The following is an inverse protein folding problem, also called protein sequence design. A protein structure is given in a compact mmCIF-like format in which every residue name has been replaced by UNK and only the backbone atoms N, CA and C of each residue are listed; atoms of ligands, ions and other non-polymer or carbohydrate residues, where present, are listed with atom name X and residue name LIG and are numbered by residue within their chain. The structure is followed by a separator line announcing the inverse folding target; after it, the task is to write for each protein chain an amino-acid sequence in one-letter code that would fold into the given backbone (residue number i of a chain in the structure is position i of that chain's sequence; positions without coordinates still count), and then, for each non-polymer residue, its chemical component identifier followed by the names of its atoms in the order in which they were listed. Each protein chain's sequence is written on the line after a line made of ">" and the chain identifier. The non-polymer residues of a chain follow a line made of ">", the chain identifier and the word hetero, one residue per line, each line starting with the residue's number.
data_IF_985811595939
#
_entry.id   IF_985811595939
#
_cell.length_a   1.000
_cell.length_b   1.000
_cell.length_c   1.000
_cell.angle_alpha   90.00
_cell.angle_beta   90.00
_cell.angle_gamma   90.00
#
_symmetry.space_group_name_H-M   'P 1'
#
loop_
_entity.id
_entity.type
_entity.pdbx_description
1 polymer ?
#
# COMPACT_ATOMS: atom_id res chain seq x y z
N UNK A 1 -12.37 16.89 -12.78
CA UNK A 1 -11.58 15.75 -12.86
C UNK A 1 -10.52 15.19 -14.23
N UNK A 2 -10.73 15.99 -15.24
CA UNK A 2 -10.09 15.55 -16.58
C UNK A 2 -8.75 16.47 -16.29
N UNK A 3 -8.92 17.35 -15.81
CA UNK A 3 -7.18 18.46 -15.82
C UNK A 3 -6.38 17.66 -14.93
N UNK A 4 -6.89 17.64 -13.22
CA UNK A 4 -5.95 16.74 -12.56
C UNK A 4 -5.17 15.66 -12.88
N UNK A 5 -5.87 14.75 -13.57
CA UNK A 5 -5.54 13.99 -14.52
C UNK A 5 -4.91 14.23 -15.49
N UNK A 6 -4.74 14.49 -15.96
CA UNK A 6 -4.07 15.09 -17.30
C UNK A 6 -2.70 15.68 -16.92
N UNK A 7 -2.97 16.81 -16.02
CA UNK A 7 -1.37 17.18 -15.26
C UNK A 7 -0.44 16.24 -14.71
N UNK A 8 -1.14 15.08 -14.10
CA UNK A 8 -0.25 14.01 -13.40
C UNK A 8 0.14 13.39 -14.62
N UNK A 9 -0.57 12.88 -15.59
CA UNK A 9 0.22 11.62 -16.67
C UNK A 9 0.79 12.66 -17.34
N UNK A 10 1.04 14.05 -17.89
CA UNK A 10 2.38 14.79 -18.24
C UNK A 10 3.55 14.71 -17.42
N UNK A 11 3.23 15.45 -16.36
CA UNK A 11 4.17 16.43 -15.25
C UNK A 11 4.52 15.35 -14.51
N UNK A 12 3.86 14.15 -14.06
CA UNK A 12 4.68 13.12 -13.47
C UNK A 12 5.88 12.60 -13.73
N UNK A 13 6.76 12.67 -12.34
CA UNK A 13 8.15 12.11 -12.72
C UNK A 13 8.27 10.73 -13.28
N UNK A 14 7.00 9.92 -13.38
CA UNK A 14 6.93 8.56 -14.29
C UNK A 14 6.81 8.68 -15.57
N UNK A 15 6.33 9.77 -16.17
CA UNK A 15 5.86 10.35 -17.47
C UNK A 15 7.21 11.08 -18.22
N UNK A 16 7.88 11.84 -17.24
CA UNK A 16 9.10 12.93 -17.96
C UNK A 16 9.89 13.31 -17.15
N UNK A 17 11.16 13.21 -17.66
CA UNK A 17 12.63 13.61 -17.10
C UNK A 17 12.22 15.40 -16.06
N UNK A 18 12.65 14.78 -14.94
CA UNK A 18 12.64 16.17 -14.02
C UNK A 18 14.11 16.64 -14.00
N UNK A 19 14.16 18.24 -14.63
CA UNK A 19 15.07 18.56 -14.34
C UNK A 19 15.75 19.46 -13.30
N UNK A 20 17.42 19.62 -13.02
CA UNK A 20 17.65 19.89 -11.97
C UNK A 20 18.78 20.99 -12.04
N UNK A 21 19.21 22.12 -11.69
CA UNK A 21 20.42 22.57 -12.07
C UNK A 21 21.86 22.03 -11.20
N UNK A 22 22.76 21.33 -11.81
CA UNK A 22 23.79 21.00 -10.85
C UNK A 22 24.84 22.23 -11.17
N UNK A 23 25.40 22.74 -9.80
CA UNK A 23 26.12 23.89 -9.79
C UNK A 23 27.39 23.55 -9.19
N UNK A 24 28.32 23.93 -8.93
CA UNK A 24 29.33 23.46 -8.80
C UNK A 24 30.49 24.19 -7.82
N UNK A 25 31.49 23.99 -6.74
CA UNK A 25 32.40 24.94 -5.80
C UNK A 25 32.82 25.83 -6.66
N UNK A 26 33.90 24.92 -7.96
CA UNK A 26 35.11 25.35 -8.42
C UNK A 26 34.37 25.10 -10.12
N UNK A 27 35.78 25.89 -10.89
CA UNK A 27 35.20 26.72 -12.34
C UNK A 27 35.61 25.29 -13.15
N UNK A 28 36.19 24.64 -12.00
CA UNK A 28 37.08 23.17 -12.75
C UNK A 28 35.62 22.27 -13.28
N UNK A 29 34.53 22.35 -12.38
CA UNK A 29 33.10 21.52 -12.73
C UNK A 29 33.58 20.19 -11.58
N UNK A 30 34.19 20.19 -11.28
CA UNK A 30 34.66 18.42 -10.68
C UNK A 30 34.10 18.49 -9.32
N UNK A 31 33.57 19.60 -8.19
CA UNK A 31 33.15 19.34 -7.34
C UNK A 31 31.76 19.71 -7.00
N UNK A 32 30.22 19.62 -7.51
CA UNK A 32 29.46 19.54 -7.18
C UNK A 32 29.03 20.23 -5.95
N UNK A 33 27.89 21.14 -5.72
CA UNK A 33 27.17 21.54 -4.80
C UNK A 33 26.19 20.40 -4.27
N UNK A 34 25.29 19.84 -2.95
CA UNK A 34 24.33 19.48 -2.74
C UNK A 34 22.90 19.92 -2.86
N UNK A 35 23.28 21.05 -3.16
CA UNK A 35 22.04 22.10 -3.11
C UNK A 35 22.07 22.99 -4.82
N UNK A 36 21.10 23.49 -5.58
CA UNK A 36 20.92 24.71 -6.67
C UNK A 36 19.97 25.85 -5.93
N UNK A 37 20.69 27.01 -6.07
CA UNK A 37 19.61 28.12 -5.99
C UNK A 37 18.30 28.52 -7.32
N UNK A 38 19.29 27.79 -8.07
CA UNK A 38 18.00 27.60 -9.39
C UNK A 38 17.71 27.08 -9.88
N UNK A 39 15.91 26.90 -10.23
CA UNK A 39 15.04 26.23 -10.37
C UNK A 39 14.29 26.14 -12.01
N UNK A 40 15.07 27.15 -12.56
CA UNK A 40 15.35 27.18 -14.71
C UNK A 40 16.45 27.01 -15.15
N UNK A 41 15.86 26.72 -16.14
CA UNK A 41 17.17 26.10 -17.23
C UNK A 41 17.92 27.64 -17.54
N UNK A 42 17.88 28.63 -17.38
CA UNK A 42 17.94 30.07 -18.27
C UNK A 42 19.22 30.47 -16.89
N UNK A 43 18.28 30.81 -15.59
CA UNK A 43 19.33 31.01 -14.63
C UNK A 43 20.26 30.01 -14.24
N UNK A 44 20.38 28.78 -14.64
CA UNK A 44 20.79 27.68 -14.11
C UNK A 44 22.20 28.19 -14.97
N UNK A 45 21.99 28.21 -16.56
CA UNK A 45 23.28 28.29 -17.49
C UNK A 45 23.90 29.85 -17.26
N UNK A 46 22.85 30.99 -17.14
CA UNK A 46 23.63 32.46 -16.66
C UNK A 46 24.76 32.28 -15.18
N UNK A 47 24.41 31.00 -14.43
CA UNK A 47 25.05 30.95 -13.69
C UNK A 47 26.11 29.65 -13.46
N UNK A 48 26.82 29.91 -14.62
CA UNK A 48 27.49 28.42 -14.72
C UNK A 48 26.89 26.96 -14.20
N UNK A 49 25.99 26.85 -14.13
CA UNK A 49 25.32 25.64 -13.82
C UNK A 49 25.46 24.55 -14.81
N UNK A 50 24.88 23.48 -14.88
CA UNK A 50 24.02 22.60 -15.92
C UNK A 50 22.81 22.23 -15.81
N UNK A 51 21.85 22.53 -16.54
CA UNK A 51 21.02 22.03 -16.94
C UNK A 51 20.63 20.19 -16.61
N UNK A 52 20.62 19.44 -16.08
CA UNK A 52 20.55 18.01 -16.24
C UNK A 52 19.14 17.79 -16.14
N UNK A 53 18.75 16.51 -16.34
CA UNK A 53 17.61 15.86 -17.00
C UNK A 53 17.94 14.15 -15.79
N UNK A 54 17.16 14.03 -14.71
CA UNK A 54 17.19 12.99 -14.22
C UNK A 54 15.90 12.25 -14.29
N UNK A 55 15.90 10.98 -14.24
CA UNK A 55 14.95 10.08 -14.62
C UNK A 55 14.12 8.99 -12.97
N UNK A 56 13.26 8.85 -13.10
CA UNK A 56 12.42 8.14 -11.70
C UNK A 56 12.63 6.82 -12.52
N UNK A 57 12.68 6.05 -11.75
CA UNK A 57 13.39 4.43 -12.17
C UNK A 57 12.92 3.39 -11.24
N UNK A 58 12.59 2.50 -11.89
CA UNK A 58 12.50 1.17 -11.38
C UNK A 58 13.47 0.15 -10.49
N UNK A 59 14.61 0.26 -11.66
CA UNK A 59 15.96 -0.42 -11.21
C UNK A 59 17.14 0.21 -12.39
N UNK A 60 17.59 -0.35 -12.05
CA UNK A 60 18.78 -0.15 -13.11
C UNK A 60 19.06 -1.49 -13.54
N UNK A 61 19.27 -1.42 -15.13
CA UNK A 61 19.63 -2.36 -16.04
C UNK A 61 21.14 -2.32 -16.78
N UNK A 62 22.17 -2.63 -15.86
CA UNK A 62 23.40 -2.32 -16.45
C UNK A 62 23.81 -3.65 -17.45
N UNK A 63 23.67 -4.32 -17.98
CA UNK A 63 23.15 -5.33 -18.73
C UNK A 63 22.71 -5.03 -20.10
N UNK A 64 21.83 -3.71 -20.00
CA UNK A 64 21.29 -3.77 -21.37
C UNK A 64 22.46 -2.50 -21.94
N UNK A 65 22.89 -2.61 -23.57
CA UNK A 65 23.64 -1.49 -23.74
C UNK A 65 22.86 -0.73 -24.08
N UNK A 66 23.72 1.04 -24.16
CA UNK A 66 23.15 1.87 -24.36
C UNK A 66 22.40 1.90 -25.29
N UNK A 67 22.79 1.55 -26.90
CA UNK A 67 22.08 1.36 -28.25
C UNK A 67 20.34 0.42 -27.53
N UNK A 68 20.65 -0.68 -27.48
CA UNK A 68 19.44 -1.03 -26.93
C UNK A 68 18.67 -0.36 -25.51
N UNK A 69 18.81 0.49 -25.03
CA UNK A 69 18.15 1.00 -24.20
C UNK A 69 17.39 2.29 -24.13
N UNK A 70 16.64 2.74 -24.84
CA UNK A 70 15.46 3.25 -25.37
C UNK A 70 14.41 2.63 -25.79
N UNK A 71 13.72 3.53 -25.50
CA UNK A 71 11.69 3.47 -25.57
C UNK A 71 11.09 2.02 -25.14
N UNK A 72 9.87 1.44 -25.33
CA UNK A 72 9.17 -0.05 -25.22
C UNK A 72 10.28 -0.79 -25.59
N UNK A 73 10.91 -1.79 -24.41
CA UNK A 73 12.14 -3.03 -24.66
C UNK A 73 10.66 -4.07 -24.46
N UNK A 74 11.09 -5.40 -24.47
CA UNK A 74 10.63 -6.74 -24.15
C UNK A 74 9.67 -6.60 -22.81
N UNK A 75 8.44 -7.22 -22.88
CA UNK A 75 7.57 -7.30 -21.81
C UNK A 75 6.69 -6.07 -21.64
N UNK A 76 6.58 -4.59 -22.35
CA UNK A 76 6.24 -3.73 -22.25
C UNK A 76 6.84 -2.79 -21.39
N UNK A 77 8.11 -2.89 -20.58
CA UNK A 77 8.97 -2.47 -20.15
C UNK A 77 9.57 -1.36 -20.75
N UNK A 78 9.90 -0.24 -20.35
CA UNK A 78 10.62 1.37 -20.73
C UNK A 78 11.77 1.32 -20.89
N UNK A 79 12.81 1.64 -21.09
CA UNK A 79 14.11 1.88 -20.70
C UNK A 79 14.25 3.46 -21.21
N UNK A 80 15.74 4.08 -20.67
CA UNK A 80 15.79 4.79 -20.84
C UNK A 80 17.28 5.48 -20.54
N UNK A 81 18.26 5.39 -21.43
CA UNK A 81 19.57 5.52 -20.95
C UNK A 81 19.83 7.69 -20.39
N UNK A 82 20.00 7.24 -19.33
CA UNK A 82 19.79 9.04 -17.96
C UNK A 82 20.73 8.79 -16.89
N UNK A 83 20.51 9.89 -16.31
CA UNK A 83 20.52 9.68 -15.09
C UNK A 83 19.95 9.81 -14.09
N UNK A 84 19.87 8.32 -12.87
CA UNK A 84 18.83 8.36 -11.93
C UNK A 84 18.63 9.79 -11.16
N UNK A 85 17.01 9.65 -10.84
CA UNK A 85 16.86 10.59 -9.62
C UNK A 85 17.46 10.36 -8.42
N UNK A 86 17.62 10.97 -7.59
CA UNK A 86 18.33 10.89 -6.20
C UNK A 86 19.31 10.60 -6.02
N UNK A 87 20.57 10.11 -6.76
CA UNK A 87 21.77 9.88 -6.93
C UNK A 87 22.72 11.08 -7.58
N UNK A 88 23.81 11.20 -6.55
CA UNK A 88 24.64 11.59 -6.85
C UNK A 88 25.81 11.41 -7.73
N UNK A 89 25.40 11.07 -8.85
CA UNK A 89 26.27 10.38 -10.11
C UNK A 89 26.69 11.12 -11.81
N UNK A 90 27.62 11.50 -12.23
CA UNK A 90 27.97 11.75 -13.55
C UNK A 90 27.60 10.93 -14.19
N UNK A 91 27.44 9.20 -14.48
CA UNK A 91 27.56 8.57 -15.11
C UNK A 91 26.13 8.45 -15.51
N UNK A 92 25.71 8.43 -16.55
CA UNK A 92 24.44 7.95 -17.67
C UNK A 92 24.50 6.25 -17.05
N UNK A 93 23.16 5.86 -17.15
CA UNK A 93 23.02 4.56 -17.28
C UNK A 93 21.92 4.01 -17.35
N UNK A 94 21.61 2.86 -18.01
CA UNK A 94 20.83 2.50 -18.44
C UNK A 94 19.30 2.16 -17.48
N UNK A 95 18.14 2.65 -17.57
CA UNK A 95 17.25 2.40 -16.56
C UNK A 95 15.37 2.29 -17.06
N UNK A 96 15.08 1.34 -16.50
CA UNK A 96 13.55 0.70 -15.98
C UNK A 96 12.99 1.73 -15.97
N UNK A 97 12.34 2.38 -16.64
CA UNK A 97 10.59 3.36 -16.25
C UNK A 97 9.90 2.62 -15.43
N UNK A 98 9.48 3.27 -14.83
CA UNK A 98 8.13 2.69 -14.14
C UNK A 98 7.33 3.13 -14.89
N UNK A 99 5.97 2.63 -14.70
CA UNK A 99 4.81 3.25 -15.58
C UNK A 99 4.26 4.09 -14.91
N UNK A 100 3.43 4.92 -16.56
CA UNK A 100 2.89 6.10 -16.39
C UNK A 100 1.86 6.45 -15.26
N UNK A 101 1.54 7.07 -14.36
CA UNK A 101 0.95 7.15 -13.34
C UNK A 101 -0.65 6.76 -13.57
N UNK A 102 -0.99 5.49 -13.19
CA UNK A 102 -2.75 5.27 -13.25
C UNK A 102 -3.34 6.52 -12.63
N UNK A 103 -4.40 6.95 -13.45
CA UNK A 103 -5.38 8.21 -13.04
C UNK A 103 -6.79 8.04 -12.76
N UNK A 104 -7.52 7.71 -12.02
CA UNK A 104 -8.67 7.59 -11.80
C UNK A 104 -9.58 8.54 -11.34
N UNK A 105 -10.83 8.49 -11.56
CA UNK A 105 -12.04 9.20 -10.75
C UNK A 105 -11.63 8.63 -9.14
N UNK A 106 -11.90 9.40 -8.56
CA UNK A 106 -11.69 9.24 -6.83
C UNK A 106 -13.27 8.84 -6.80
N UNK A 107 -13.59 7.58 -6.33
CA UNK A 107 -14.78 6.78 -5.82
C UNK A 107 -15.39 7.59 -4.49
N UNK A 108 -16.58 8.14 -4.95
CA UNK A 108 -17.52 8.61 -4.25
C UNK A 108 -17.78 8.38 -2.87
N UNK A 109 -17.49 9.11 -2.02
CA UNK A 109 -17.89 8.86 -0.37
C UNK A 109 -18.82 9.79 0.42
N UNK A 110 -19.19 9.86 0.99
CA UNK A 110 -20.25 10.79 2.11
C UNK A 110 -18.82 10.92 3.06
N UNK A 111 -19.04 12.35 3.26
CA UNK A 111 -17.87 13.51 4.27
C UNK A 111 -18.19 12.89 5.51
N UNK A 112 -17.02 12.37 6.45
CA UNK A 112 -16.96 11.61 7.67
C UNK A 112 -17.61 10.44 7.83
N UNK A 113 -17.50 9.49 6.88
CA UNK A 113 -18.07 8.12 6.87
C UNK A 113 -16.90 6.88 6.57
N UNK A 114 -15.42 7.59 7.32
CA UNK A 114 -14.74 6.39 6.72
C UNK A 114 -14.39 6.32 5.37
N UNK A 115 -14.62 6.52 4.33
CA UNK A 115 -14.69 6.47 2.97
C UNK A 115 -15.71 4.95 2.71
N UNK A 116 -16.55 5.07 2.86
CA UNK A 116 -17.96 4.37 2.38
C UNK A 116 -18.39 5.09 1.04
N UNK A 117 -18.06 4.18 0.31
CA UNK A 117 -18.72 4.30 -0.69
C UNK A 117 -20.19 3.81 -1.18
N UNK A 118 -20.85 4.23 -1.99
CA UNK A 118 -22.57 4.36 -2.48
C UNK A 118 -23.15 3.36 -1.73
N UNK A 119 -22.27 2.32 -2.40
CA UNK A 119 -22.62 0.67 -1.53
C UNK A 119 -22.52 0.25 -0.65
N UNK A 120 -22.18 1.24 0.79
CA UNK A 120 -21.71 0.75 2.03
C UNK A 120 -20.38 -0.41 2.19
N UNK A 121 -19.61 0.06 1.16
CA UNK A 121 -18.19 -1.02 1.12
C UNK A 121 -17.42 0.07 1.32
N UNK A 122 -15.81 0.02 2.14
CA UNK A 122 -14.94 0.83 2.23
C UNK A 122 -14.58 1.59 0.44
N UNK A 123 -14.28 2.57 -0.17
CA UNK A 123 -13.36 2.73 -0.97
C UNK A 123 -12.41 2.34 -1.54
N UNK A 124 -11.76 1.64 -2.25
CA UNK A 124 -10.46 0.75 -2.58
C UNK A 124 -10.39 1.28 -3.81
N UNK A 125 -8.35 0.93 -4.11
CA UNK A 125 -8.12 1.31 -5.17
C UNK A 125 -7.29 -0.31 -5.50
N UNK A 126 -7.48 -0.52 -6.37
CA UNK A 126 -6.62 -1.87 -6.81
C UNK A 126 -5.32 -1.67 -7.99
N UNK A 127 -4.16 -1.76 -6.68
CA UNK A 127 -2.89 -1.36 -7.28
C UNK A 127 -2.06 -2.66 -7.99
N UNK A 128 -1.96 -2.49 -8.85
CA UNK A 128 -0.92 -3.57 -9.98
C UNK A 128 0.22 -3.22 -9.52
N UNK A 129 0.93 -3.81 -8.35
CA UNK A 129 2.45 -4.31 -8.12
C UNK A 129 3.28 -4.00 -9.68
N UNK A 130 4.28 -3.19 -9.68
CA UNK A 130 5.41 -2.75 -10.82
C UNK A 130 6.37 -4.23 -11.00
N UNK A 131 6.83 -4.71 -12.10
CA UNK A 131 7.47 -6.07 -12.06
C UNK A 131 8.74 -5.14 -12.30
N UNK A 132 9.68 -5.64 -11.72
CA UNK A 132 11.02 -5.75 -11.76
C UNK A 132 11.81 -6.86 -12.27
N UNK A 133 12.48 -6.81 -13.67
CA UNK A 133 12.69 -7.28 -14.82
C UNK A 133 14.62 -8.19 -13.83
N UNK A 134 14.77 -7.61 -12.80
CA UNK A 134 15.96 -8.27 -11.98
C UNK A 134 15.99 -9.34 -11.77
N UNK A 135 13.90 -9.70 -11.20
CA UNK A 135 13.82 -10.67 -10.11
C UNK A 135 14.14 -10.47 -8.57
N UNK A 136 14.76 -9.51 -8.57
CA UNK A 136 15.37 -9.85 -6.87
C UNK A 136 14.29 -8.80 -6.21
N UNK A 137 14.48 -9.40 -5.04
CA UNK A 137 13.57 -8.28 -3.63
C UNK A 137 13.83 -7.08 -3.34
N UNK A 138 13.15 -6.25 -3.76
CA UNK A 138 13.15 -5.02 -3.19
C UNK A 138 12.85 -4.39 -2.32
N UNK A 139 13.49 -3.62 -1.81
CA UNK A 139 12.53 -2.82 -0.71
C UNK A 139 11.92 -1.64 -1.46
N UNK A 140 10.63 -1.57 -1.53
CA UNK A 140 9.69 -0.68 -1.44
C UNK A 140 8.88 0.41 -0.38
N UNK A 141 8.93 1.78 -0.49
CA UNK A 141 8.00 2.32 0.10
C UNK A 141 6.52 2.79 -0.47
N UNK A 142 5.49 2.55 0.25
CA UNK A 142 4.27 2.71 0.09
C UNK A 142 3.94 4.27 0.45
N UNK A 143 3.78 5.38 -0.35
CA UNK A 143 3.52 6.72 0.19
C UNK A 143 2.10 6.97 -0.36
N UNK A 144 1.23 7.24 0.86
CA UNK A 144 -0.38 7.75 0.03
C UNK A 144 -0.02 9.21 0.99
N UNK A 145 -0.30 10.03 0.08
CA UNK A 145 -0.94 11.03 0.46
C UNK A 145 -2.45 11.80 0.54
N UNK A 146 -2.88 12.54 1.00
CA UNK A 146 -4.41 12.72 0.65
C UNK A 146 -4.47 14.35 0.83
N UNK A 147 -4.37 14.59 -0.11
CA UNK A 147 -4.82 16.28 -0.43
C UNK A 147 -6.08 16.37 -0.27
N UNK A 148 -6.39 18.06 -0.39
CA UNK A 148 -8.23 18.29 -0.01
C UNK A 148 -7.76 19.97 -0.72
N UNK A 149 -8.59 19.81 -1.56
CA UNK A 149 -9.04 21.53 -2.42
C UNK A 149 -10.03 21.62 -2.14
N UNK A 150 -10.54 23.13 -2.35
CA UNK A 150 -11.82 23.91 -1.99
C UNK A 150 -12.14 24.04 -3.24
N UNK A 151 -13.81 24.67 -2.95
CA UNK A 151 -14.51 25.19 -4.09
C UNK A 151 -14.07 27.23 -4.30
N UNK A 152 -13.62 27.17 -3.21
CA UNK A 152 -13.31 28.49 -3.01
C UNK A 152 -12.50 29.91 -4.05
N UNK A 153 -11.82 28.68 -4.60
CA UNK A 153 -11.51 29.22 -6.35
C UNK A 153 -10.92 27.91 -7.02
N UNK A 154 -10.80 28.37 -8.69
CA UNK A 154 -11.24 27.29 -9.55
C UNK A 154 -10.06 26.07 -9.16
N UNK A 155 -9.82 24.94 -8.26
CA UNK A 155 -9.26 23.97 -8.13
C UNK A 155 -8.84 23.36 -8.76
N UNK A 156 -8.92 23.28 -10.33
CA UNK A 156 -8.75 22.74 -11.70
C UNK A 156 -7.67 23.60 -12.65
N UNK A 157 -7.67 24.53 -12.34
CA UNK A 157 -7.09 25.29 -12.74
C UNK A 157 -6.14 26.05 -12.57
N UNK A 158 -6.12 26.66 -11.16
CA UNK A 158 -4.91 26.91 -10.47
C UNK A 158 -3.99 25.97 -9.51
N UNK A 159 -2.60 26.12 -9.75
CA UNK A 159 -1.57 25.63 -9.70
C UNK A 159 -0.74 26.10 -9.06
N UNK A 160 0.75 25.87 -8.88
CA UNK A 160 1.94 26.48 -8.07
C UNK A 160 2.55 27.86 -8.85
N UNK A 161 2.31 27.84 -10.53
CA UNK A 161 2.40 29.08 -11.12
C UNK A 161 1.43 30.15 -11.06
N UNK A 162 0.28 29.93 -10.01
CA UNK A 162 -0.54 30.84 -9.31
C UNK A 162 -0.25 31.56 -7.75
N UNK A 163 1.05 30.38 -7.09
CA UNK A 163 1.48 31.40 -6.29
C UNK A 163 1.74 32.80 -6.22
N UNK A 164 1.56 33.63 -5.02
CA UNK A 164 1.93 35.00 -5.12
C UNK A 164 3.52 35.06 -5.24
N UNK A 165 3.73 35.88 -6.56
CA UNK A 165 5.03 36.48 -7.16
C UNK A 165 4.86 37.95 -7.27
N UNK A 166 5.34 39.00 -6.41
CA UNK A 166 5.17 40.47 -6.49
C UNK A 166 5.72 40.84 -7.97
N UNK A 167 6.84 40.08 -8.36
CA UNK A 167 7.88 40.91 -8.62
C UNK A 167 7.43 40.67 -10.20
N UNK A 168 6.67 39.59 -10.69
CA UNK A 168 5.35 39.20 -12.17
C UNK A 168 4.68 40.02 -11.78
N UNK A 169 4.39 40.64 -10.94
CA UNK A 169 2.73 40.84 -10.14
C UNK A 169 1.82 40.17 -10.49
N UNK A 170 2.32 38.79 -10.11
CA UNK A 170 1.16 37.66 -9.67
C UNK A 170 0.47 37.97 -8.69
N UNK A 171 -0.92 38.06 -8.26
CA UNK A 171 -1.55 37.77 -7.09
C UNK A 171 -2.02 36.31 -7.04
N UNK A 172 -1.81 35.87 -5.72
CA UNK A 172 -2.54 34.66 -5.61
C UNK A 172 -4.12 34.58 -5.32
N UNK A 173 -4.90 33.70 -5.84
CA UNK A 173 -6.14 33.58 -5.72
C UNK A 173 -7.14 33.72 -4.48
N UNK A 174 -6.11 33.11 -3.68
CA UNK A 174 -6.54 32.67 -1.83
C UNK A 174 -5.87 33.80 -1.57
N UNK A 175 -6.10 34.68 -0.46
CA UNK A 175 -5.22 35.37 0.20
C UNK A 175 -5.50 35.40 1.67
N UNK A 176 -4.95 35.69 2.42
CA UNK A 176 -4.76 35.93 4.23
C UNK A 176 -6.03 36.82 4.58
N UNK A 177 -7.12 36.72 5.56
CA UNK A 177 -7.72 37.16 5.30
C UNK A 177 -8.51 38.31 4.68
N UNK A 178 -9.21 38.29 3.49
CA UNK A 178 -9.44 39.04 2.77
C UNK A 178 -10.54 40.12 2.71
N UNK A 179 -10.43 41.03 2.40
CA UNK A 179 -11.59 42.54 2.44
C UNK A 179 -12.05 42.24 1.20
N UNK A 180 -13.49 41.73 0.75
CA UNK A 180 -14.14 41.68 -0.42
C UNK A 180 -15.23 42.59 0.28
N UNK A 181 -15.52 43.01 -1.42
CA UNK A 181 -16.76 43.95 -1.55
C UNK A 181 -17.94 43.02 -1.75
N UNK A 182 -18.98 43.60 -1.11
CA UNK A 182 -20.05 43.00 -1.09
C UNK A 182 -21.08 43.81 -1.80
N UNK A 183 -21.13 45.04 -2.60
CA UNK A 183 -21.73 45.64 -3.36
C UNK A 183 -22.54 46.96 -2.55
N UNK A 184 -22.34 46.65 -0.89
CA UNK A 184 -22.67 47.15 0.03
C UNK A 184 -21.55 48.39 0.33
N UNK A 185 -22.02 49.74 -0.17
CA UNK A 185 -21.10 50.79 -0.48
C UNK A 185 -20.43 51.37 0.61
N UNK A 186 -19.11 51.40 0.79
CA UNK A 186 -18.19 51.49 1.58
C UNK A 186 -17.68 50.38 3.01
N UNK A 187 -18.51 48.92 2.74
CA UNK A 187 -19.02 48.04 4.15
C UNK A 187 -18.26 47.13 3.34
N UNK A 188 -16.81 46.83 3.31
CA UNK A 188 -16.27 45.54 2.81
C UNK A 188 -16.67 45.10 3.95
N UNK A 189 -16.90 42.99 3.85
CA UNK A 189 -16.46 42.28 4.89
C UNK A 189 -15.44 41.70 4.97
N UNK A 190 -14.85 41.20 6.06
CA UNK A 190 -13.49 40.27 6.34
C UNK A 190 -13.54 38.85 6.34
N UNK A 191 -13.32 38.19 5.28
CA UNK A 191 -13.26 36.69 5.64
C UNK A 191 -12.08 36.87 6.30
N UNK A 192 -12.44 35.40 7.43
CA UNK A 192 -11.89 34.93 7.92
C UNK A 192 -11.52 33.60 7.38
N UNK A 193 -10.05 34.19 6.53
CA UNK A 193 -9.51 32.93 5.79
C UNK A 193 -8.05 33.19 6.33
N UNK A 194 -7.45 31.34 6.86
CA UNK A 194 -6.28 31.32 6.91
C UNK A 194 -5.95 30.40 5.61
N UNK A 195 -4.89 30.94 4.80
CA UNK A 195 -4.04 30.42 3.84
C UNK A 195 -3.37 29.36 3.76
N UNK A 196 -2.59 29.23 5.60
CA UNK A 196 -2.15 27.78 5.79
C UNK A 196 -3.11 26.57 6.23
N UNK A 197 -4.63 26.49 5.92
CA UNK A 197 -5.81 25.67 6.24
C UNK A 197 -6.34 25.83 5.04
N UNK A 198 -6.34 26.39 4.09
CA UNK A 198 -6.73 26.33 2.38
C UNK A 198 -6.41 25.14 1.60
N UNK A 199 -6.76 24.45 0.98
CA UNK A 199 -6.57 23.81 0.49
C UNK A 199 -4.90 22.79 0.62
N UNK A 200 -5.10 21.43 1.07
CA UNK A 200 -3.59 20.91 1.72
C UNK A 200 -3.12 19.62 1.59
N UNK A 201 -2.38 18.99 1.27
CA UNK A 201 -1.53 17.65 2.18
C UNK A 201 -2.12 17.24 3.69
N UNK A 202 -3.02 16.70 3.70
CA UNK A 202 -3.99 16.82 4.86
C UNK A 202 -3.06 15.79 5.39
N UNK A 203 -2.76 14.59 5.03
CA UNK A 203 -2.12 13.29 5.77
C UNK A 203 -1.05 13.18 4.74
N UNK A 204 0.03 12.70 4.91
CA UNK A 204 1.43 11.72 4.11
C UNK A 204 1.47 10.56 5.13
N UNK A 205 1.58 9.16 4.27
CA UNK A 205 1.97 8.33 5.35
C UNK A 205 2.58 7.08 4.26
N UNK A 206 3.84 6.67 5.42
CA UNK A 206 5.01 6.02 5.08
C UNK A 206 5.04 4.62 4.87
N UNK A 207 4.42 3.60 4.24
CA UNK A 207 4.82 1.98 5.07
C UNK A 207 6.58 1.89 3.84
N UNK A 208 7.25 0.51 4.53
CA UNK A 208 8.06 0.59 4.08
C UNK A 208 7.75 -1.62 3.79
N UNK A 209 7.83 -2.04 2.63
CA UNK A 209 7.65 -3.33 2.46
C UNK A 209 8.60 -3.91 1.66
N UNK A 210 8.16 -5.52 1.29
CA UNK A 210 8.95 -6.04 0.13
C UNK A 210 8.42 -6.65 -0.69
N UNK A 211 8.36 -6.31 -1.87
CA UNK A 211 8.25 -7.09 -2.98
C UNK A 211 9.23 -8.47 -3.50
N UNK A 212 8.81 -9.24 -3.29
CA UNK A 212 9.62 -10.52 -3.41
C UNK A 212 9.41 -10.94 -5.18
N UNK A 213 10.57 -11.75 -5.66
CA UNK A 213 10.16 -11.84 -6.55
C UNK A 213 9.06 -13.08 -6.97
N UNK A 214 7.87 -13.07 -8.02
CA UNK A 214 6.89 -14.36 -8.27
C UNK A 214 7.56 -15.78 -8.35
N UNK A 215 7.46 -16.65 -7.63
CA UNK A 215 7.70 -18.01 -7.99
C UNK A 215 7.44 -18.13 -9.23
N UNK A 216 8.65 -19.06 -9.87
CA UNK A 216 8.73 -20.00 -10.92
C UNK A 216 7.41 -20.48 -11.29
N UNK A 217 6.90 -20.25 -12.57
CA UNK A 217 5.66 -21.15 -12.77
C UNK A 217 4.37 -21.19 -12.74
N UNK A 218 4.25 -19.29 -11.98
CA UNK A 218 3.57 -18.69 -11.85
C UNK A 218 3.02 -17.51 -12.68
N UNK A 219 3.30 -17.68 -13.85
CA UNK A 219 3.60 -16.21 -14.85
C UNK A 219 1.99 -16.45 -15.25
N UNK A 220 1.19 -15.34 -15.52
CA UNK A 220 0.13 -15.16 -16.42
C UNK A 220 -1.19 -15.41 -15.17
N UNK A 221 -0.71 -15.49 -14.22
CA UNK A 221 -1.46 -16.09 -12.83
C UNK A 221 -1.88 -14.60 -12.16
N UNK A 222 -3.63 -14.64 -11.92
CA UNK A 222 -3.22 -13.13 -10.76
C UNK A 222 -2.71 -13.71 -9.43
N UNK A 223 -2.55 -12.60 -8.43
CA UNK A 223 -1.81 -12.63 -7.24
C UNK A 223 -2.88 -12.19 -6.45
N UNK A 224 -4.06 -12.66 -5.81
CA UNK A 224 -4.24 -11.71 -4.76
C UNK A 224 -3.88 -11.31 -3.19
N UNK A 225 -3.61 -10.29 -2.69
CA UNK A 225 -3.07 -10.11 -1.80
C UNK A 225 -4.21 -10.14 -0.70
N UNK A 226 -4.23 -10.94 0.41
CA UNK A 226 -5.56 -10.66 1.53
C UNK A 226 -4.30 -10.45 2.79
N UNK A 227 -4.90 -8.88 3.06
CA UNK A 227 -4.50 -8.65 4.26
C UNK A 227 -5.05 -8.64 5.54
N UNK A 228 -4.65 -7.65 6.58
CA UNK A 228 -5.58 -6.83 7.64
C UNK A 228 -5.18 -5.76 7.40
N UNK A 229 -6.38 -4.66 7.67
CA UNK A 229 -6.08 -3.33 7.62
C UNK A 229 -6.56 -2.76 9.19
N UNK A 230 -6.69 -1.83 9.66
CA UNK A 230 -6.98 -0.91 10.86
C UNK A 230 -6.23 -0.81 11.91
N UNK A 231 -6.64 -0.73 13.29
CA UNK A 231 -6.07 -0.45 14.52
C UNK A 231 -6.73 -1.32 15.45
N UNK A 232 -6.11 -1.45 16.63
CA UNK A 232 -6.37 -1.92 17.43
C UNK A 232 -7.64 -1.03 18.37
N UNK A 233 -8.89 -1.30 18.53
CA UNK A 233 -9.60 -0.68 19.55
C UNK A 233 -11.05 -1.26 18.88
N UNK A 234 -11.93 -0.62 19.82
CA UNK A 234 -13.48 -0.06 19.68
C UNK A 234 -13.14 0.93 18.32
N UNK A 235 -14.78 0.98 17.87
CA UNK A 235 -14.85 2.13 16.57
C UNK A 235 -14.84 3.66 17.26
N UNK A 236 -14.83 4.21 18.85
CA UNK A 236 -14.34 5.22 19.62
C UNK A 236 -12.70 5.32 19.25
N UNK A 237 -12.12 4.52 19.99
CA UNK A 237 -10.51 4.54 20.23
C UNK A 237 -10.02 4.70 19.16
N UNK A 238 -10.11 4.09 17.62
CA UNK A 238 -9.47 3.97 16.60
C UNK A 238 -9.74 5.19 15.66
N UNK A 239 -11.23 5.95 16.15
CA UNK A 239 -11.49 6.77 15.17
C UNK A 239 -10.49 8.22 15.21
N UNK A 240 -9.80 8.25 14.17
CA UNK A 240 -10.62 8.61 12.59
C UNK A 240 -10.10 7.32 11.75
N UNK A 241 -9.32 6.34 12.42
CA UNK A 241 -9.01 5.22 11.72
C UNK A 241 -10.39 4.38 11.70
N UNK A 242 -10.17 2.80 11.32
CA UNK A 242 -10.95 1.72 11.13
C UNK A 242 -10.98 0.70 12.50
N UNK A 243 -11.51 0.07 12.66
CA UNK A 243 -11.06 -1.44 13.58
C UNK A 243 -10.32 -2.56 12.68
N UNK A 244 -9.88 -3.33 13.33
CA UNK A 244 -9.30 -4.47 12.53
C UNK A 244 -10.22 -5.07 11.79
N UNK A 245 -9.52 -5.20 10.09
CA UNK A 245 -10.60 -6.28 9.52
C UNK A 245 -9.62 -6.84 8.28
N UNK A 246 -10.09 -7.92 7.41
CA UNK A 246 -9.69 -7.83 6.48
C UNK A 246 -10.02 -7.78 5.36
N UNK A 247 -9.17 -7.44 4.48
CA UNK A 247 -8.42 -7.00 3.37
C UNK A 247 -8.26 -7.54 2.11
N UNK A 248 -8.81 -7.73 0.94
CA UNK A 248 -10.54 -7.81 1.18
C UNK A 248 -11.04 -8.37 1.95
N UNK A 249 -12.53 -7.79 2.53
CA UNK A 249 -13.18 -8.95 3.52
C UNK A 249 -14.15 -9.63 2.99
N UNK A 250 -14.35 -9.09 1.62
CA UNK A 250 -14.99 -10.11 0.69
C UNK A 250 -14.09 -10.33 -0.99
N UNK A 251 -13.52 -11.50 -0.93
CA UNK A 251 -12.55 -11.87 -1.99
C UNK A 251 -13.07 -12.69 -3.02
N UNK A 252 -13.29 -11.71 -4.51
CA UNK A 252 -13.93 -12.77 -5.22
C UNK A 252 -12.55 -12.93 -6.26
N UNK A 253 -12.83 -14.46 -6.78
CA UNK A 253 -11.63 -14.72 -7.64
C UNK A 253 -11.60 -16.17 -8.58
N UNK A 254 -11.33 -16.60 -9.76
CA UNK A 254 -11.48 -17.49 -10.30
C UNK A 254 -10.66 -18.69 -9.97
N UNK A 255 -11.02 -20.29 -9.97
CA UNK A 255 -10.17 -20.81 -10.04
C UNK A 255 -8.83 -20.63 -11.26
N UNK A 256 -7.66 -20.99 -10.45
CA UNK A 256 -6.40 -20.64 -11.34
C UNK A 256 -5.92 -19.10 -11.06
N UNK A 257 -6.61 -18.51 -10.43
CA UNK A 257 -5.96 -17.21 -9.36
C UNK A 257 -4.95 -17.99 -8.07
N UNK A 258 -4.44 -16.85 -7.36
CA UNK A 258 -3.51 -17.01 -6.47
C UNK A 258 -4.11 -16.10 -5.73
N UNK A 259 -3.89 -16.78 -4.05
CA UNK A 259 -4.09 -15.72 -3.02
C UNK A 259 -2.89 -15.69 -1.92
N UNK A 260 -2.27 -14.56 -1.49
CA UNK A 260 -1.14 -14.80 -0.53
C UNK A 260 -1.66 -13.84 0.36
N UNK A 261 -1.75 -14.90 1.33
CA UNK A 261 -2.27 -14.61 2.67
C UNK A 261 -1.38 -14.08 3.63
N UNK A 262 -0.79 -13.34 4.06
CA UNK A 262 -0.11 -12.50 4.96
C UNK A 262 -0.52 -11.32 5.85
N UNK A 263 0.32 -10.89 6.85
CA UNK A 263 -0.52 -10.09 7.66
C UNK A 263 1.10 -8.95 8.54
N UNK A 264 0.89 -8.13 8.86
CA UNK A 264 2.13 -7.24 9.69
C UNK A 264 1.03 -6.95 10.94
N UNK A 265 1.71 -7.21 12.10
CA UNK A 265 1.22 -6.48 13.44
C UNK A 265 2.33 -5.67 13.92
N UNK A 266 1.68 -5.39 15.77
CA UNK A 266 2.90 -4.92 16.04
C UNK A 266 3.17 -5.45 17.54
N UNK A 267 4.34 -4.97 18.41
CA UNK A 267 4.31 -4.99 19.72
C UNK A 267 4.81 -4.28 20.13
N UNK A 268 4.96 -2.70 19.75
CA UNK A 268 4.73 -1.64 20.45
C UNK A 268 3.92 -0.47 19.79
N UNK A 269 2.70 -1.24 20.24
CA UNK A 269 1.41 -0.69 19.34
C UNK A 269 0.85 0.34 20.71
N UNK A 270 1.14 2.25 20.36
CA UNK A 270 0.73 3.00 21.58
C UNK A 270 -0.72 3.21 21.57
N UNK A 271 -1.60 2.58 22.64
CA UNK A 271 -2.59 3.56 21.79
C UNK A 271 -3.47 4.56 22.49
N UNK A 272 -2.11 5.75 22.16
CA UNK A 272 -2.52 6.95 22.97
C UNK A 272 -2.76 7.70 23.73
N UNK A 273 -2.38 6.69 25.08
CA UNK A 273 -2.58 7.27 26.41
C UNK A 273 -1.39 8.17 26.66
N UNK A 274 -2.23 9.77 27.15
CA UNK A 274 -3.22 9.75 27.40
C UNK A 274 -3.75 10.80 26.52
N UNK A 275 -5.27 10.06 25.85
CA UNK A 275 -5.81 10.88 24.88
C UNK A 275 -7.25 11.67 25.25
N UNK A 276 -7.31 13.02 25.46
CA UNK A 276 -7.85 13.48 25.88
C UNK A 276 -9.44 12.93 25.84
N UNK A 277 -9.83 12.72 24.66
CA UNK A 277 -11.14 12.85 23.88
C UNK A 277 -11.83 11.06 23.89
N UNK A 278 -11.03 9.98 24.71
CA UNK A 278 -11.81 8.77 24.67
C UNK A 278 -10.81 7.70 23.23
N UNK A 279 -10.08 8.87 22.54
CA UNK A 279 -9.45 8.07 21.14
C UNK A 279 -8.21 7.11 22.18
N UNK A 280 -7.99 6.70 23.51
CA UNK A 280 -7.42 6.11 23.78
C UNK A 280 -7.68 4.73 24.54
N UNK A 281 -7.10 3.76 24.06
CA UNK A 281 -6.84 2.11 24.88
C UNK A 281 -7.23 1.09 23.75
N UNK A 282 -7.03 0.38 23.87
CA UNK A 282 -6.82 -0.74 23.09
C UNK A 282 -8.07 -2.52 23.11
N UNK A 283 -9.04 -1.77 23.23
CA UNK A 283 -10.34 -2.70 23.74
C UNK A 283 -10.38 -3.98 22.30
N UNK A 284 -10.57 -4.99 22.70
CA UNK A 284 -9.52 -6.17 22.49
C UNK A 284 -9.09 -7.24 23.33
N UNK A 285 -8.55 -8.51 22.69
CA UNK A 285 -7.99 -9.68 22.84
C UNK A 285 -6.39 -9.18 23.46
N UNK A 286 -5.95 -10.19 24.43
CA UNK A 286 -4.55 -10.04 24.67
C UNK A 286 -3.79 -8.95 25.07
N UNK A 287 -2.43 -9.08 25.28
CA UNK A 287 -1.73 -7.71 26.00
C UNK A 287 -1.59 -6.40 25.20
N UNK A 288 -1.67 -5.73 25.92
CA UNK A 288 -1.78 -4.37 25.79
C UNK A 288 -0.21 -4.08 24.85
N UNK A 289 -0.77 -3.10 23.59
CA UNK A 289 0.44 -2.66 22.82
C UNK A 289 0.67 -3.81 21.75
N UNK A 290 0.22 -5.00 22.14
CA UNK A 290 0.45 -5.90 21.05
C UNK A 290 -1.00 -6.03 20.09
N UNK A 291 -0.41 -6.50 18.64
CA UNK A 291 -1.24 -7.08 17.90
C UNK A 291 -1.03 -7.96 17.11
N UNK A 292 -1.92 -9.28 16.99
CA UNK A 292 -2.05 -10.32 16.15
C UNK A 292 -2.94 -10.82 15.46
N UNK A 293 -2.68 -10.93 14.42
CA UNK A 293 -4.21 -11.66 13.98
C UNK A 293 -3.65 -13.46 13.62
N UNK A 294 -4.90 -13.76 13.29
CA UNK A 294 -4.74 -15.53 12.50
C UNK A 294 -5.96 -15.50 11.64
N UNK A 295 -6.09 -17.02 11.34
CA UNK A 295 -7.57 -17.34 10.21
C UNK A 295 -7.44 -18.33 10.56
N UNK A 296 -8.99 -19.26 11.40
CA UNK A 296 -10.02 -19.99 11.40
C UNK A 296 -10.78 -20.24 10.74
N UNK A 297 -11.24 -21.32 9.73
CA UNK A 297 -12.62 -21.44 9.17
C UNK A 297 -13.89 -21.23 9.90
N UNK A 298 -14.89 -20.51 9.10
CA UNK A 298 -15.89 -20.62 10.00
C UNK A 298 -16.87 -21.43 8.63
N UNK A 299 -17.93 -22.02 9.16
CA UNK A 299 -19.68 -22.42 8.77
C UNK A 299 -20.14 -21.53 7.82
N UNK A 300 -20.41 -20.10 8.90
CA UNK A 300 -21.59 -19.44 8.27
C UNK A 300 -21.14 -18.03 8.76
N UNK A 301 -20.99 -16.95 8.07
CA UNK A 301 -21.26 -15.26 8.37
C UNK A 301 -21.50 -15.26 9.77
N UNK A 302 -22.95 -15.76 10.37
CA UNK A 302 -23.19 -15.54 11.13
C UNK A 302 -22.52 -16.64 12.39
N UNK A 303 -21.82 -17.15 12.08
CA UNK A 303 -21.18 -17.85 13.35
C UNK A 303 -20.28 -16.75 13.92
N UNK A 304 -19.67 -17.36 15.34
CA UNK A 304 -18.61 -17.00 16.41
C UNK A 304 -18.04 -17.70 16.29
N UNK A 305 -18.04 -18.90 15.76
CA UNK A 305 -16.82 -19.77 16.73
C UNK A 305 -16.32 -20.75 15.75
N UNK A 306 -14.81 -21.22 15.23
CA UNK A 306 -14.63 -21.71 14.30
C UNK A 306 -15.53 -23.11 13.98
N UNK A 307 -14.89 -23.71 12.82
CA UNK A 307 -15.61 -25.16 12.62
C UNK A 307 -14.40 -26.05 12.79
N UNK A 308 -15.13 -27.01 13.27
CA UNK A 308 -14.05 -28.11 13.53
C UNK A 308 -12.73 -28.35 12.43
N UNK A 309 -11.40 -29.02 12.40
CA UNK A 309 -10.65 -29.36 11.21
C UNK A 309 -11.57 -30.36 10.49
N UNK A 310 -12.18 -31.29 11.37
CA UNK A 310 -12.49 -32.19 10.08
C UNK A 310 -13.70 -31.97 9.26
N UNK A 311 -14.57 -30.81 9.64
CA UNK A 311 -15.27 -30.29 8.61
C UNK A 311 -14.91 -29.04 8.00
N UNK A 312 -13.34 -28.37 7.85
CA UNK A 312 -12.61 -27.35 7.17
C UNK A 312 -12.86 -27.86 5.46
N UNK A 313 -13.05 -26.63 5.06
CA UNK A 313 -13.28 -27.19 3.35
C UNK A 313 -12.25 -26.25 2.66
N UNK A 314 -11.80 -25.11 3.63
CA UNK A 314 -10.83 -24.05 3.17
C UNK A 314 -9.38 -24.97 3.09
N UNK A 315 -9.30 -25.38 4.29
CA UNK A 315 -7.72 -26.21 3.97
C UNK A 315 -7.56 -27.09 3.56
N UNK A 316 -8.56 -28.10 2.85
CA UNK A 316 -8.47 -29.41 2.77
C UNK A 316 -8.98 -28.91 0.94
N UNK A 317 -9.12 -27.68 0.81
CA UNK A 317 -9.32 -27.04 -1.24
C UNK A 317 -8.35 -26.66 -1.22
N UNK A 318 -7.39 -26.00 -0.61
CA UNK A 318 -6.33 -24.93 -0.52
C UNK A 318 -4.81 -26.27 -0.91
N UNK A 319 -4.18 -25.36 -2.24
CA UNK A 319 -2.63 -25.96 -2.52
C UNK A 319 -1.79 -24.90 -2.01
N UNK A 320 -0.94 -25.49 -1.79
CA UNK A 320 0.30 -24.51 -1.94
C UNK A 320 1.49 -24.54 -2.79
N UNK A 321 1.61 -23.26 -3.11
CA UNK A 321 2.64 -23.07 -4.06
C UNK A 321 3.83 -22.30 -3.56
N UNK A 322 3.67 -21.52 -2.15
CA UNK A 322 4.51 -20.95 -1.59
C UNK A 322 4.48 -20.97 -0.19
N UNK A 323 5.13 -21.56 0.85
CA UNK A 323 5.08 -21.61 1.85
C UNK A 323 6.44 -20.53 2.66
N UNK A 324 5.94 -19.75 3.37
CA UNK A 324 6.97 -19.28 4.57
C UNK A 324 7.87 -19.64 5.20
N UNK A 325 7.05 -20.70 5.78
CA UNK A 325 8.17 -21.87 6.37
C UNK A 325 8.29 -22.96 5.93
N UNK A 326 9.27 -23.91 6.62
CA UNK A 326 9.72 -24.79 5.83
C UNK A 326 8.88 -25.49 5.20
N UNK A 327 7.67 -26.23 5.12
CA UNK A 327 6.50 -27.13 5.09
C UNK A 327 5.11 -26.88 5.60
N UNK A 328 4.43 -26.81 4.81
CA UNK A 328 2.98 -27.04 4.75
C UNK A 328 2.18 -28.12 4.05
N UNK A 329 2.55 -29.18 4.67
CA UNK A 329 2.85 -30.63 3.83
C UNK A 329 1.62 -31.16 4.07
N UNK A 330 0.19 -31.08 4.35
CA UNK A 330 -0.78 -31.01 5.32
C UNK A 330 -2.20 -30.19 5.27
N UNK A 331 -3.09 -30.28 4.70
CA UNK A 331 -4.06 -29.36 4.99
C UNK A 331 -4.32 -28.79 6.67
N UNK A 332 -3.76 -29.29 7.32
CA UNK A 332 -3.93 -29.31 8.96
C UNK A 332 -2.68 -28.67 8.76
N UNK A 333 -1.42 -28.86 8.64
CA UNK A 333 -0.26 -27.93 8.68
C UNK A 333 -0.40 -26.28 8.51
N UNK A 334 -1.35 -26.39 7.57
CA UNK A 334 -1.60 -24.69 6.66
C UNK A 334 -2.75 -24.35 7.65
N UNK A 335 -3.75 -25.44 8.01
CA UNK A 335 -4.66 -24.32 9.46
C UNK A 335 -4.31 -24.62 10.38
N UNK A 336 -3.03 -25.28 10.95
CA UNK A 336 -2.50 -25.06 12.54
C UNK A 336 -1.44 -23.99 12.39
N UNK A 337 -0.85 -23.42 10.93
CA UNK A 337 0.26 -22.13 10.72
C UNK A 337 -0.78 -20.89 10.43
N UNK A 338 -2.04 -20.81 9.93
CA UNK A 338 -2.80 -20.09 10.33
C UNK A 338 -3.52 -19.57 11.24
N UNK A 339 -3.97 -20.82 12.30
CA UNK A 339 -4.62 -20.45 13.26
C UNK A 339 -3.69 -19.60 14.75
N UNK A 340 -2.34 -19.96 14.49
CA UNK A 340 -1.67 -19.55 15.29
C UNK A 340 -0.36 -18.61 15.06
N UNK A 341 -0.81 -17.76 13.66
CA UNK A 341 -0.14 -17.12 13.76
C UNK A 341 1.58 -17.02 13.00
N UNK A 342 1.45 -18.28 12.74
CA UNK A 342 2.56 -18.89 12.42
C UNK A 342 4.13 -19.27 13.17
N UNK A 343 3.19 -19.53 14.87
CA UNK A 343 3.75 -19.98 16.25
C UNK A 343 4.22 -21.11 15.45
N UNK A 344 3.12 -22.27 15.43
CA UNK A 344 3.06 -23.41 14.67
C UNK A 344 3.54 -23.94 13.50
N UNK A 345 4.14 -24.30 12.57
CA UNK A 345 4.12 -24.25 11.65
C UNK A 345 3.76 -25.82 10.49
N UNK A 346 4.15 -26.84 11.77
CA UNK A 346 2.93 -28.19 11.62
C UNK A 346 2.46 -28.91 12.25
N UNK A 347 1.94 -29.80 12.60
CA UNK A 347 1.31 -30.46 13.36
C UNK A 347 2.23 -31.14 14.36
N UNK A 348 2.83 -32.52 13.38
CA UNK A 348 3.51 -33.50 13.25
C UNK A 348 4.85 -32.73 13.80
N UNK A 349 6.08 -33.71 15.35
CA UNK A 349 7.09 -33.20 14.92
C UNK A 349 8.02 -34.29 14.32
N UNK A 350 7.64 -34.84 13.55
CA UNK A 350 8.25 -35.56 12.42
C UNK A 350 8.90 -34.77 11.01
N UNK A 351 7.39 -33.78 10.91
CA UNK A 351 8.16 -32.91 9.88
C UNK A 351 8.63 -31.43 10.31
N UNK A 352 8.33 -30.82 11.28
CA UNK A 352 8.91 -29.56 11.49
C UNK A 352 9.64 -29.48 12.72
N UNK A 353 9.80 -30.68 13.90
CA UNK A 353 10.84 -30.81 14.83
C UNK A 353 9.71 -29.94 15.72
N UNK A 354 10.92 -28.79 16.54
CA UNK A 354 10.69 -27.99 17.56
C UNK A 354 9.60 -27.09 17.26
N UNK A 355 9.49 -26.72 15.60
CA UNK A 355 7.91 -25.79 15.76
C UNK A 355 6.76 -26.31 15.22
N UNK A 356 6.53 -27.84 15.82
CA UNK A 356 5.52 -28.44 15.98
C UNK A 356 4.39 -28.23 16.96
N UNK A 357 3.40 -28.84 16.99
CA UNK A 357 2.15 -28.23 18.01
C UNK A 357 2.62 -29.93 19.15
N UNK A 358 3.41 -30.59 18.62
CA UNK A 358 3.79 -31.36 19.63
C UNK A 358 4.85 -31.21 20.69
N UNK A 359 5.97 -30.65 19.95
CA UNK A 359 6.78 -30.15 21.12
C UNK A 359 7.50 -28.87 21.27
N UNK A 360 6.82 -27.79 20.43
CA UNK A 360 6.89 -26.54 20.71
C UNK A 360 6.21 -26.25 22.28
N UNK A 361 6.93 -24.85 22.63
CA UNK A 361 6.04 -24.58 24.16
C UNK A 361 4.11 -24.03 23.75
N UNK A 362 3.59 -24.17 24.74
CA UNK A 362 1.66 -23.95 24.49
C UNK A 362 1.58 -22.54 23.78
N UNK A 363 0.88 -22.47 22.46
CA UNK A 363 0.40 -21.40 22.24
C UNK A 363 -0.39 -20.58 23.22
N UNK A 364 -0.10 -19.21 23.92
CA UNK A 364 -1.21 -18.50 24.86
C UNK A 364 -2.61 -18.49 23.93
N UNK A 365 -3.76 -18.31 24.45
CA UNK A 365 -5.08 -18.55 23.95
C UNK A 365 -5.43 -16.71 23.78
N UNK A 366 -4.47 -16.15 23.84
CA UNK A 366 -5.22 -14.70 23.48
C UNK A 366 -3.61 -14.10 22.31
N UNK A 367 -2.89 -15.47 21.60
CA UNK A 367 -1.68 -15.09 20.95
C UNK A 367 -0.39 -14.69 21.49
N UNK A 368 -0.43 -14.02 22.62
CA UNK A 368 0.73 -13.40 23.15
C UNK A 368 2.14 -13.31 22.84
N UNK A 369 2.07 -15.19 22.97
CA UNK A 369 3.72 -15.45 22.72
C UNK A 369 3.71 -15.69 20.83
N UNK A 370 3.17 -15.52 20.16
CA UNK A 370 2.76 -15.30 18.75
C UNK A 370 3.82 -14.42 17.81
N UNK A 371 4.16 -14.69 17.07
CA UNK A 371 4.76 -13.82 15.89
C UNK A 371 4.11 -12.60 15.63
N UNK A 372 4.33 -11.24 15.62
CA UNK A 372 3.47 -9.92 15.58
C UNK A 372 2.79 -10.31 14.26
N UNK A 373 4.17 -10.82 13.01
CA UNK A 373 3.72 -10.28 11.42
C UNK A 373 3.81 -12.19 11.15
N UNK A 374 3.24 -12.05 9.98
CA UNK A 374 3.09 -13.56 9.51
C UNK A 374 3.18 -13.52 7.83
N UNK A 375 4.18 -13.94 7.04
CA UNK A 375 4.59 -14.07 5.97
C UNK A 375 3.35 -14.84 5.21
N UNK A 376 2.76 -15.89 5.90
CA UNK A 376 2.30 -16.81 5.84
C UNK A 376 2.28 -17.51 4.46
N UNK A 377 1.72 -17.77 3.37
CA UNK A 377 1.78 -18.63 1.92
C UNK A 377 1.18 -17.98 0.70
N UNK A 378 1.42 -18.82 -0.48
CA UNK A 378 0.79 -18.66 -1.59
C UNK A 378 0.10 -19.78 -1.63
N UNK A 379 -1.39 -19.63 -1.88
CA UNK A 379 -2.38 -20.65 -2.42
C UNK A 379 -2.73 -20.52 -3.05
N UNK A 380 -3.69 -21.63 -3.80
CA UNK A 380 -4.19 -21.59 -4.68
C UNK A 380 -5.60 -22.42 -4.36
N UNK A 381 -7.07 -22.08 -3.81
CA UNK A 381 -8.45 -22.39 -3.77
C UNK A 381 -9.55 -23.08 -4.67
N UNK A 382 -9.98 -24.32 -4.86
CA UNK A 382 -11.17 -24.77 -5.63
C UNK A 382 -12.31 -24.06 -5.50
N UNK A 383 -12.98 -24.29 -6.48
CA UNK A 383 -14.17 -23.65 -6.56
C UNK A 383 -14.77 -23.80 -4.94
N UNK A 384 -15.76 -22.94 -4.67
CA UNK A 384 -16.36 -22.64 -3.32
C UNK A 384 -16.19 -21.42 -2.71
N UNK A 385 -16.91 -21.39 -1.74
CA UNK A 385 -17.06 -20.24 -1.01
C UNK A 385 -16.77 -21.11 0.58
N UNK A 386 -16.27 -20.14 1.17
CA UNK A 386 -14.88 -19.98 2.26
C UNK A 386 -14.63 -18.90 3.29
N UNK A 387 -16.14 -18.59 4.25
CA UNK A 387 -15.78 -18.23 5.36
C UNK A 387 -14.89 -18.27 6.43
N UNK A 388 -14.03 -17.29 7.05
CA UNK A 388 -12.87 -17.45 7.85
C UNK A 388 -13.15 -15.72 9.15
N UNK A 389 -12.61 -16.07 10.04
CA UNK A 389 -12.49 -15.40 11.08
C UNK A 389 -11.12 -15.23 11.75
N UNK A 390 -10.43 -13.99 12.31
CA UNK A 390 -10.07 -13.74 13.35
C UNK A 390 -10.04 -13.90 14.55
N UNK A 391 -10.09 -15.07 15.55
CA UNK A 391 -10.44 -15.62 16.91
C UNK A 391 -9.74 -14.20 17.30
N UNK A 392 -8.90 -13.60 17.73
CA UNK A 392 -8.12 -12.86 18.88
C UNK A 392 -9.00 -11.20 18.97
N UNK A 393 -9.69 -11.04 17.49
CA UNK A 393 -9.83 -10.37 16.88
C UNK A 393 -11.50 -9.85 16.36
N UNK A 394 -12.23 -11.05 16.54
CA UNK A 394 -13.67 -11.34 16.70
C UNK A 394 -14.48 -11.29 17.95
N UNK A 395 -14.32 -10.32 18.70
CA UNK A 395 -15.02 -10.42 20.32
C UNK A 395 -16.69 -9.79 19.86
N UNK A 396 -17.73 -9.76 20.79
CA UNK A 396 -18.79 -9.52 21.13
C UNK A 396 -18.52 -8.49 21.30
N UNK A 397 -18.13 -7.81 20.48
CA UNK A 397 -18.59 -5.91 20.42
C UNK A 397 -19.52 -5.46 18.61
N UNK A 398 -19.35 -4.54 18.90
CA UNK A 398 -19.76 -3.91 17.09
C UNK A 398 -18.84 -4.31 16.23
N UNK A 399 -17.82 -5.44 16.81
CA UNK A 399 -16.74 -5.40 16.08
C UNK A 399 -16.56 -6.89 15.45
N UNK A 400 -16.70 -7.24 13.83
CA UNK A 400 -16.21 -8.67 13.83
C UNK A 400 -15.34 -8.57 12.58
N UNK A 401 -14.28 -9.30 12.77
CA UNK A 401 -12.88 -9.23 11.88
C UNK A 401 -13.63 -10.86 11.12
N UNK A 402 -14.16 -10.70 10.61
CA UNK A 402 -14.71 -11.92 9.08
C UNK A 402 -14.25 -11.85 7.83
N UNK A 403 -14.08 -12.54 7.01
CA UNK A 403 -14.17 -12.36 5.76
C UNK A 403 -14.33 -13.82 5.06
N UNK A 404 -14.58 -13.42 3.72
CA UNK A 404 -14.52 -14.30 2.79
C UNK A 404 -14.19 -14.64 1.29
N UNK A 405 -13.88 -15.90 1.12
CA UNK A 405 -12.85 -16.19 -0.37
C UNK A 405 -14.51 -16.93 -1.40
N UNK A 406 -14.54 -16.14 -2.27
CA UNK A 406 -15.27 -16.73 -3.31
C UNK A 406 -14.59 -17.14 -4.28
N UNK A 407 -14.47 -18.72 -4.69
CA UNK A 407 -13.80 -19.26 -6.11
C UNK A 407 -14.51 -19.76 -6.81
N UNK A 408 -14.62 -18.67 -8.55
CA UNK A 408 -15.85 -19.15 -8.95
C UNK A 408 -15.09 -19.92 -10.06
N UNK A 409 -15.53 -20.84 -10.72
CA UNK A 409 -14.95 -21.64 -11.70
C UNK A 409 -14.04 -21.16 -12.95
N UNK A 410 -13.01 -21.44 -12.99
CA UNK A 410 -11.99 -20.79 -14.00
C UNK A 410 -11.65 -21.58 -15.21
N UNK A 411 -10.83 -21.07 -15.83
CA UNK A 411 -10.43 -22.27 -17.63
C UNK A 411 -9.10 -22.24 -17.30
N UNK A 412 -8.42 -21.55 -16.55
CA UNK A 412 -6.69 -21.21 -16.09
C UNK A 412 -5.88 -22.61 -15.19
N UNK A 413 -7.41 -23.21 -14.33
CA UNK A 413 -6.73 -24.10 -13.07
C UNK A 413 -6.18 -25.42 -13.90
N UNK A 414 -4.83 -25.71 -13.33
CA UNK A 414 -4.89 -27.50 -13.50
C UNK A 414 -4.81 -28.51 -12.50
N UNK A 415 -5.52 -27.20 -11.37
CA UNK A 415 -5.59 -28.35 -10.08
C UNK A 415 -6.66 -29.08 -9.86
N UNK A 416 -6.04 -30.54 -9.46
CA UNK A 416 -6.38 -31.63 -9.44
C UNK A 416 -6.64 -32.30 -7.94
N UNK A 417 -6.96 -33.49 -8.14
CA UNK A 417 -7.31 -34.08 -6.29
C UNK A 417 -6.01 -34.19 -6.12
N UNK A 418 -4.79 -34.74 -6.61
CA UNK A 418 -3.93 -35.26 -6.38
C UNK A 418 -2.59 -34.21 -5.93
N UNK A 419 -2.77 -32.60 -6.09
CA UNK A 419 -2.38 -31.75 -5.72
C UNK A 419 -2.99 -31.01 -4.35
N UNK A 420 -3.77 -31.67 -3.80
CA UNK A 420 -4.36 -31.80 -2.27
C UNK A 420 -3.16 -31.84 -1.51
N UNK A 421 -2.77 -31.01 -0.51
CA UNK A 421 -1.97 -31.60 0.55
C UNK A 421 -2.41 -33.15 1.44
#
# INVERSE_FOLDING_TARGET
>A
MLLFHSYYKRESANSVAKYECVEFYNNARTQKKHWSRWNNQQDCEDNDGEWRAYYSYLEKAPTVSQADCQGEGRSGLRYVYGYPEGEDTDTQTCLVLPPAPDCQPAPWSRSNHLGNSREGQASNYTWVLPYFPSGNTKRCVVRIRYNISTDDYDPWQTDAAYNQNLQLGLLSPVQQNPTVDIGAEYSPLRLAINTAQFGRTFQDRSHVFLLKPRPSGLEGRAIHNLNVRGKRGNIVQVYPAVEYDFVPTDLHMEEGDLTHIQWEGSNSHNNGNPAGDGQAGDAGEGTTGTDRNNIVQMRSLLDNFPAPFENSTMWNSARVWWPAAPKYSLAKDLAVAFASSGYYTCFHAEVCHTESVERKNKLDKLLNNAPASFEGALLEFRKGTYHYMCTRNNNFSNRSQKGTIHVAEGTKSSFTDNDLP
#
